data_IF_553897977886
#
_entry.id   IF_553897977886
#
_cell.length_a   1.000
_cell.length_b   1.000
_cell.length_c   1.000
_cell.angle_alpha   90.00
_cell.angle_beta   90.00
_cell.angle_gamma   90.00
#
_symmetry.space_group_name_H-M   'P 1'
#
loop_
_entity.id
_entity.type
_entity.pdbx_description
1 polymer ?
#
# COMPACT_ATOMS: atom_id res chain seq x y z
N UNK A 1 -17.02 0.36 11.32
CA UNK A 1 -15.58 0.08 10.41
C UNK A 1 -15.59 -1.33 10.54
N UNK A 2 -15.32 -2.01 9.33
CA UNK A 2 -14.85 -3.31 9.15
C UNK A 2 -13.55 -3.33 8.26
N UNK A 3 -12.79 -3.72 8.29
CA UNK A 3 -11.47 -4.48 7.55
C UNK A 3 -12.08 -6.00 6.76
N UNK A 4 -11.87 -5.38 5.89
CA UNK A 4 -12.20 -7.05 4.67
C UNK A 4 -10.78 -7.33 3.74
N UNK A 5 -10.21 -8.58 3.73
CA UNK A 5 -9.44 -8.67 2.45
C UNK A 5 -10.04 -8.47 0.86
N UNK A 6 -8.98 -7.79 0.18
CA UNK A 6 -9.52 -7.52 -1.14
C UNK A 6 -9.62 -8.80 -2.08
N UNK A 7 -11.14 -8.70 -2.43
CA UNK A 7 -11.57 -9.85 -3.55
C UNK A 7 -11.63 -9.03 -4.87
N UNK A 8 -11.80 -9.67 -5.99
CA UNK A 8 -12.05 -8.99 -7.31
C UNK A 8 -12.99 -8.11 -7.50
N UNK A 9 -13.79 -7.91 -6.73
CA UNK A 9 -14.79 -7.47 -6.87
C UNK A 9 -14.49 -5.78 -6.21
N UNK A 10 -13.39 -5.55 -5.56
CA UNK A 10 -12.36 -4.54 -4.93
C UNK A 10 -11.77 -4.24 -5.75
N UNK A 11 -11.35 -4.65 -6.99
CA UNK A 11 -10.01 -3.93 -7.96
C UNK A 11 -10.69 -2.26 -7.95
N UNK A 12 -11.73 -2.36 -9.14
CA UNK A 12 -11.94 -1.06 -9.37
C UNK A 12 -11.80 0.11 -8.14
N UNK A 13 -12.33 -0.33 -7.46
CA UNK A 13 -11.38 0.51 -6.34
C UNK A 13 -10.40 0.99 -5.87
N UNK A 14 -9.38 -0.31 -5.82
CA UNK A 14 -7.91 -0.19 -5.29
C UNK A 14 -7.68 0.53 -6.75
N UNK A 15 -8.00 0.61 -8.09
CA UNK A 15 -7.52 1.27 -9.22
C UNK A 15 -7.44 3.02 -8.84
N UNK A 16 -8.74 2.76 -8.67
CA UNK A 16 -8.96 4.57 -7.80
C UNK A 16 -8.24 4.96 -6.85
N UNK A 17 -8.22 4.03 -5.85
CA UNK A 17 -6.87 3.96 -4.67
C UNK A 17 -5.71 4.39 -5.40
N UNK A 18 -5.07 4.12 -6.10
CA UNK A 18 -3.58 3.72 -6.69
C UNK A 18 -3.78 5.26 -7.37
N UNK A 19 -4.60 6.04 -8.05
CA UNK A 19 -4.80 7.33 -8.46
C UNK A 19 -4.69 8.32 -7.89
N UNK A 20 -5.18 8.27 -6.31
CA UNK A 20 -5.08 9.07 -5.37
C UNK A 20 -3.97 9.08 -4.87
N UNK A 21 -3.48 7.75 -4.34
CA UNK A 21 -1.43 8.33 -4.50
C UNK A 21 -1.00 8.06 -5.03
N UNK A 22 -0.94 8.34 -6.50
CA UNK A 22 -0.12 8.70 -7.17
C UNK A 22 0.20 9.50 -8.09
N UNK A 23 -1.35 10.55 -7.67
CA UNK A 23 -1.00 12.14 -8.43
C UNK A 23 -1.58 13.08 -7.51
N UNK A 24 -0.94 14.29 -7.49
CA UNK A 24 -1.70 15.59 -6.46
C UNK A 24 -2.93 15.41 -6.42
N UNK A 25 -3.66 16.12 -5.70
CA UNK A 25 -5.21 16.56 -5.76
C UNK A 25 -5.41 17.47 -6.87
N UNK A 26 -6.64 17.15 -7.65
CA UNK A 26 -7.00 17.94 -9.21
C UNK A 26 -7.60 16.92 -10.24
N UNK A 27 -7.54 17.55 -11.09
CA UNK A 27 -7.95 16.66 -12.61
C UNK A 27 -6.80 16.01 -13.10
N UNK A 28 -7.19 14.94 -13.16
CA UNK A 28 -5.78 13.92 -13.44
C UNK A 28 -5.86 13.67 -15.38
N UNK A 29 -4.62 13.30 -15.21
CA UNK A 29 -3.98 13.22 -16.92
C UNK A 29 -5.22 12.23 -17.37
N UNK A 30 -5.11 12.29 -18.61
CA UNK A 30 -6.05 11.76 -20.03
C UNK A 30 -5.19 10.37 -19.85
N UNK A 31 -5.99 9.47 -19.66
CA UNK A 31 -5.49 8.12 -19.47
C UNK A 31 -4.85 7.28 -18.59
N UNK A 32 -5.11 8.27 -17.48
CA UNK A 32 -3.85 8.02 -16.12
C UNK A 32 -4.22 6.53 -15.81
N UNK A 33 -5.78 6.16 -15.90
CA UNK A 33 -6.10 4.72 -15.11
C UNK A 33 -5.22 3.41 -16.20
N UNK A 34 -4.66 4.06 -17.35
CA UNK A 34 -4.11 2.83 -18.79
C UNK A 34 -2.27 3.37 -18.40
N UNK A 35 -1.95 3.91 -17.35
CA UNK A 35 -0.42 4.02 -17.18
C UNK A 35 0.09 3.10 -16.70
N UNK A 36 1.36 2.76 -17.08
CA UNK A 36 1.99 1.09 -16.33
C UNK A 36 2.66 1.26 -14.37
N UNK A 37 2.84 2.33 -14.62
CA UNK A 37 3.41 2.78 -12.89
C UNK A 37 1.71 3.14 -12.06
N UNK A 38 0.75 2.91 -12.87
CA UNK A 38 -0.76 3.00 -11.84
C UNK A 38 -1.56 1.37 -12.18
N UNK A 39 -0.92 0.39 -13.64
CA UNK A 39 -2.15 -0.69 -13.61
C UNK A 39 -1.35 -1.45 -13.21
N UNK A 40 0.27 -1.77 -12.75
CA UNK A 40 1.19 -2.81 -12.00
C UNK A 40 0.56 -3.47 -10.77
N UNK A 41 -0.42 -2.35 -9.72
CA UNK A 41 -0.92 -1.85 -8.67
C UNK A 41 -2.02 -3.54 -8.96
N UNK A 42 -3.24 -3.51 -9.49
CA UNK A 42 -3.61 -4.38 -9.54
C UNK A 42 -4.01 -5.08 -11.23
N UNK A 43 -3.08 -5.18 -11.68
CA UNK A 43 -3.53 -6.51 -13.22
C UNK A 43 -2.57 -7.50 -12.87
N UNK A 44 -3.67 -8.27 -13.10
CA UNK A 44 -3.40 -10.04 -12.66
C UNK A 44 -3.74 -10.07 -11.26
N UNK A 45 -4.31 -8.99 -10.47
CA UNK A 45 -5.22 -9.33 -8.79
C UNK A 45 -4.62 -11.19 -8.48
N UNK A 46 -3.74 -11.23 -7.18
CA UNK A 46 -4.03 -13.16 -6.86
C UNK A 46 -2.77 -13.36 -6.96
N UNK A 47 -1.28 -12.98 -7.41
CA UNK A 47 -0.16 -13.12 -7.66
C UNK A 47 0.19 -13.71 -6.20
N UNK A 48 1.15 -14.59 -6.15
CA UNK A 48 1.12 -15.18 -5.26
C UNK A 48 2.25 -14.13 -4.62
N UNK A 49 1.97 -13.79 -2.85
CA UNK A 49 2.55 -12.78 -2.22
C UNK A 49 1.39 -11.83 -2.33
N UNK A 50 0.32 -11.89 -3.13
CA UNK A 50 -0.11 -10.43 -3.57
C UNK A 50 -1.27 -10.20 -1.57
N UNK A 51 -1.30 -9.46 -1.06
CA UNK A 51 -2.34 -9.00 0.30
C UNK A 51 -2.96 -7.87 0.45
N UNK A 52 -4.01 -7.75 0.84
CA UNK A 52 -4.50 -6.26 0.42
C UNK A 52 -5.74 -6.22 1.56
N UNK A 53 -6.16 -5.51 2.36
CA UNK A 53 -7.14 -4.91 3.15
C UNK A 53 -7.78 -3.84 2.36
N UNK A 54 -9.37 -3.65 2.38
CA UNK A 54 -10.22 -2.56 1.96
C UNK A 54 -11.44 -2.57 3.46
N UNK A 55 -10.87 -1.13 3.48
CA UNK A 55 -11.91 -0.24 5.15
C UNK A 55 -13.45 0.20 4.40
N UNK A 56 -14.48 -0.43 5.14
CA UNK A 56 -15.91 -0.56 4.79
C UNK A 56 -16.26 -0.03 6.06
N UNK A 57 -17.44 0.71 5.67
CA UNK A 57 -18.32 1.29 6.36
C UNK A 57 -19.60 1.21 5.88
N UNK A 58 -20.67 1.37 6.14
CA UNK A 58 -22.29 1.58 6.00
C UNK A 58 -22.14 1.26 4.57
N UNK A 59 -21.96 0.09 4.27
CA UNK A 59 -21.57 -0.54 3.00
C UNK A 59 -20.85 0.05 1.93
N UNK A 60 -20.12 1.38 2.24
CA UNK A 60 -19.14 1.59 1.39
C UNK A 60 -17.52 1.61 2.25
N UNK A 61 -16.72 1.77 0.59
CA UNK A 61 -15.47 1.14 0.81
C UNK A 61 -14.62 3.21 1.44
N UNK A 62 -14.09 3.08 2.43
CA UNK A 62 -13.70 4.26 2.92
C UNK A 62 -11.66 4.25 2.38
N UNK A 63 -11.49 3.07 2.10
CA UNK A 63 -10.17 3.29 2.12
C UNK A 63 -9.37 1.79 1.89
N UNK A 64 -8.23 1.60 1.29
CA UNK A 64 -7.63 0.36 0.79
C UNK A 64 -5.85 0.52 1.31
N UNK A 65 -5.45 -0.84 2.25
CA UNK A 65 -4.15 -1.00 1.87
C UNK A 65 -3.78 -2.04 1.54
N UNK A 66 -2.43 -2.17 0.09
CA UNK A 66 -1.96 -3.20 -0.49
C UNK A 66 -0.67 -3.58 -0.98
N UNK A 67 -0.35 -4.81 -0.88
CA UNK A 67 0.85 -5.03 -1.27
C UNK A 67 1.25 -5.94 -2.66
N UNK A 68 2.25 -5.43 -3.35
CA UNK A 68 3.22 -6.57 -4.45
C UNK A 68 4.25 -6.72 -4.27
N UNK A 69 4.55 -8.23 -5.22
CA UNK A 69 6.12 -7.65 -5.83
C UNK A 69 5.82 -7.17 -6.97
N UNK A 70 6.79 -6.29 -6.96
CA UNK A 70 6.58 -5.66 -8.08
C UNK A 70 7.95 -6.14 -9.11
N UNK A 71 8.43 -5.82 -10.40
CA UNK A 71 9.40 -5.85 -11.21
C UNK A 71 10.10 -5.29 -11.06
N UNK A 72 10.33 -3.95 -10.88
CA UNK A 72 11.38 -2.93 -10.14
C UNK A 72 10.69 -2.71 -8.59
N UNK A 73 11.78 -3.86 -7.82
CA UNK A 73 12.05 -4.13 -6.72
C UNK A 73 12.38 -2.73 -6.12
N UNK A 74 12.11 -2.58 -5.29
CA UNK A 74 12.32 -1.16 -4.57
C UNK A 74 13.70 -1.95 -3.00
N UNK A 75 13.48 -2.99 -2.44
CA UNK A 75 14.46 -3.41 -1.70
C UNK A 75 14.33 -4.86 -1.83
N UNK A 76 15.01 -5.72 -0.89
CA UNK A 76 15.47 -6.98 -0.97
C UNK A 76 15.96 -7.07 0.36
N UNK A 77 15.67 -8.37 1.08
CA UNK A 77 15.94 -9.00 2.23
C UNK A 77 17.42 -9.40 1.91
N UNK A 78 17.61 -10.00 3.60
CA UNK A 78 19.22 -10.61 3.30
C UNK A 78 19.76 -11.78 2.45
N UNK A 79 18.80 -12.40 2.22
CA UNK A 79 18.79 -13.44 1.34
C UNK A 79 18.78 -12.67 -0.32
N UNK A 80 18.50 -11.80 -0.42
CA UNK A 80 18.69 -11.65 -1.87
C UNK A 80 16.85 -11.39 -2.38
N UNK A 81 15.95 -11.91 -1.69
CA UNK A 81 14.26 -12.01 -2.02
C UNK A 81 13.65 -10.13 -1.52
N UNK A 82 12.93 -10.03 -3.37
CA UNK A 82 12.25 -9.49 -3.06
C UNK A 82 11.52 -9.00 -2.22
N UNK A 83 11.40 -7.47 -1.60
CA UNK A 83 10.05 -7.15 -0.49
C UNK A 83 9.19 -6.56 -1.49
N UNK A 84 8.13 -6.89 -1.00
CA UNK A 84 6.56 -6.18 -1.45
C UNK A 84 7.22 -4.57 -1.34
N UNK A 85 6.09 -4.34 -2.28
CA UNK A 85 5.84 -2.78 -2.25
C UNK A 85 4.22 -2.51 -2.01
N UNK A 86 4.08 -1.71 -1.01
CA UNK A 86 2.68 -1.67 -0.18
C UNK A 86 2.23 -0.13 -0.95
N UNK A 87 0.80 0.39 -1.63
CA UNK A 87 -0.08 1.39 -1.63
C UNK A 87 -0.96 1.41 -0.65
N UNK A 88 -1.16 2.36 -0.20
CA UNK A 88 -2.11 3.06 0.49
C UNK A 88 -3.46 4.22 0.40
N UNK A 89 -4.20 4.27 0.36
CA UNK A 89 -5.01 5.32 0.26
C UNK A 89 -6.77 5.27 0.99
N UNK A 90 -6.67 6.68 1.77
CA UNK A 90 -8.48 7.06 2.38
C UNK A 90 -8.75 7.80 1.26
N UNK A 91 -10.23 7.46 0.97
CA UNK A 91 -10.86 8.64 0.12
C UNK A 91 -11.15 10.20 1.17
N UNK A 92 -10.75 11.15 0.13
CA UNK A 92 -10.59 12.42 0.97
C UNK A 92 -12.12 12.66 2.13
N UNK A 93 -12.60 12.40 2.09
CA UNK A 93 -14.18 13.01 2.85
C UNK A 93 -13.85 11.77 3.95
N UNK A 94 -13.21 10.79 4.19
CA UNK A 94 -12.80 10.00 5.40
C UNK A 94 -11.06 9.80 5.53
N UNK A 95 -10.77 10.78 5.39
CA UNK A 95 -9.62 11.22 6.11
C UNK A 95 -9.16 12.10 7.61
N UNK A 96 -8.22 12.20 8.29
CA UNK A 96 -7.73 12.75 9.59
C UNK A 96 -8.87 11.55 10.48
N UNK A 97 -9.16 10.39 10.31
CA UNK A 97 -9.71 9.44 11.38
C UNK A 97 -8.90 8.50 11.76
N UNK A 98 -8.18 8.07 11.25
CA UNK A 98 -7.19 6.70 11.53
C UNK A 98 -7.40 5.94 10.93
N UNK A 99 -7.75 6.30 9.68
CA UNK A 99 -8.46 4.84 9.14
C UNK A 99 -6.95 4.44 8.36
N UNK A 100 -5.97 5.10 7.82
CA UNK A 100 -4.71 4.82 7.70
C UNK A 100 -4.16 3.94 8.62
N UNK A 101 -3.73 4.28 9.38
CA UNK A 101 -2.96 3.32 10.67
C UNK A 101 -3.98 2.12 10.57
N UNK A 102 -5.30 1.71 10.76
CA UNK A 102 -6.03 0.42 10.87
C UNK A 102 -5.57 -0.05 9.46
N UNK A 103 -5.42 0.54 8.88
CA UNK A 103 -5.26 -0.31 7.23
C UNK A 103 -3.87 -0.84 7.43
N UNK A 104 -3.11 -0.58 7.80
CA UNK A 104 -1.60 -0.55 7.76
C UNK A 104 -1.64 -1.42 8.72
N UNK A 105 -1.75 -1.65 9.94
CA UNK A 105 -1.52 -2.46 10.70
C UNK A 105 -2.23 -3.57 10.23
N UNK A 106 -3.89 -3.75 9.75
CA UNK A 106 -4.34 -5.07 9.38
C UNK A 106 -3.44 -5.81 8.07
N UNK A 107 -2.91 -4.50 7.17
CA UNK A 107 -1.94 -4.90 6.10
C UNK A 107 -1.13 -5.78 6.61
N UNK A 108 -0.37 -5.42 7.56
CA UNK A 108 1.01 -6.35 8.27
C UNK A 108 0.34 -7.65 8.39
N UNK A 109 -0.49 -8.46 9.14
CA UNK A 109 -0.98 -9.22 9.13
C UNK A 109 -1.52 -9.96 7.59
N UNK A 110 -2.28 -9.41 7.36
CA UNK A 110 -2.86 -10.07 5.87
C UNK A 110 -0.85 -10.32 5.02
N UNK A 111 -0.40 -9.35 4.94
CA UNK A 111 1.06 -10.06 4.20
C UNK A 111 1.90 -11.26 4.80
N UNK A 112 1.88 -11.12 6.45
CA UNK A 112 2.15 -12.10 7.03
C UNK A 112 2.19 -13.32 6.63
N UNK A 113 0.67 -13.73 6.99
CA UNK A 113 -0.05 -14.55 6.35
C UNK A 113 0.20 -14.72 4.66
N UNK A 114 0.31 -13.73 4.02
CA UNK A 114 1.12 -14.14 2.64
C UNK A 114 2.26 -14.50 2.68
N UNK A 115 2.97 -14.65 3.80
CA UNK A 115 4.45 -15.42 3.80
C UNK A 115 5.42 -14.15 3.46
N UNK A 116 5.07 -12.91 2.98
CA UNK A 116 5.98 -11.65 3.66
C UNK A 116 6.66 -12.21 4.69
N UNK A 117 7.62 -11.20 4.55
CA UNK A 117 8.68 -10.80 5.50
C UNK A 117 9.03 -9.78 6.15
N UNK A 118 8.88 -8.48 5.00
CA UNK A 118 8.58 -7.46 5.22
C UNK A 118 8.00 -6.41 3.96
N UNK A 119 7.78 -4.96 4.51
CA UNK A 119 6.64 -4.42 3.51
C UNK A 119 7.83 -3.33 3.23
N UNK A 120 7.92 -2.91 1.74
CA UNK A 120 8.64 -1.72 1.70
C UNK A 120 7.48 -0.70 0.35
N UNK A 121 8.50 0.29 0.67
CA UNK A 121 7.40 1.90 0.15
C UNK A 121 8.57 2.79 -0.29
N UNK A 122 7.93 3.96 -1.25
CA UNK A 122 8.37 5.26 -1.19
C UNK A 122 7.49 6.26 -0.69
N UNK A 123 7.52 7.34 -0.31
CA UNK A 123 7.20 8.50 -0.04
C UNK A 123 8.28 9.50 -0.26
N UNK A 124 7.54 10.68 0.08
CA UNK A 124 8.29 11.75 -0.36
C UNK A 124 8.49 12.50 0.67
N UNK A 125 9.54 13.34 0.94
CA UNK A 125 9.99 13.47 2.56
C UNK A 125 8.70 14.62 2.97
N UNK A 126 8.11 15.60 1.72
CA UNK A 126 7.50 16.96 2.70
C UNK A 126 5.95 15.98 2.65
N UNK A 127 5.47 14.97 2.34
CA UNK A 127 4.33 14.10 2.53
C UNK A 127 4.02 13.70 3.75
N UNK A 128 2.81 14.61 4.33
CA UNK A 128 2.28 13.87 5.29
C UNK A 128 2.46 12.70 6.32
N UNK A 129 1.71 12.02 5.27
CA UNK A 129 2.27 10.43 5.44
C UNK A 129 3.26 10.07 5.76
N UNK A 130 4.38 10.92 5.39
CA UNK A 130 5.41 9.96 6.43
C UNK A 130 5.60 9.77 7.99
N UNK A 131 5.22 10.77 8.49
CA UNK A 131 5.03 10.58 9.86
C UNK A 131 3.69 9.24 10.33
N UNK A 132 3.25 9.28 9.57
CA UNK A 132 2.20 7.90 9.56
C UNK A 132 2.83 6.05 9.53
N UNK A 133 3.75 6.43 8.36
CA UNK A 133 4.54 5.15 7.68
C UNK A 133 5.55 5.25 9.15
N UNK A 134 6.50 6.15 10.23
CA UNK A 134 7.27 6.04 10.86
C UNK A 134 6.36 5.42 11.92
N UNK A 135 5.10 6.19 12.64
CA UNK A 135 4.81 5.59 13.64
C UNK A 135 4.32 4.00 13.62
N UNK A 136 4.04 3.48 11.69
CA UNK A 136 3.85 2.43 11.71
C UNK A 136 4.91 1.42 11.72
N UNK A 137 6.19 1.41 11.86
CA UNK A 137 7.16 0.90 12.18
C UNK A 137 8.50 1.10 11.08
N UNK A 138 7.80 1.93 9.66
CA UNK A 138 8.65 1.51 8.73
C UNK A 138 9.63 2.64 8.75
N UNK A 139 11.20 2.09 8.49
CA UNK A 139 12.04 3.20 8.80
C UNK A 139 12.43 3.47 7.38
N UNK A 140 13.23 4.69 7.20
CA UNK A 140 14.58 4.96 5.95
C UNK A 140 15.49 4.84 5.84
N UNK A 141 15.81 3.75 4.37
CA UNK A 141 16.69 2.84 4.07
C UNK A 141 17.60 3.28 3.41
N UNK A 142 17.14 4.36 2.34
CA UNK A 142 17.56 4.88 1.28
C UNK A 142 16.52 6.19 1.19
N UNK A 143 17.36 7.17 0.52
CA UNK A 143 16.82 8.55 0.08
C UNK A 143 17.48 9.04 -1.48
N UNK A 144 16.53 9.46 -2.14
CA UNK A 144 17.31 10.40 -3.61
C UNK A 144 16.47 11.45 -3.65
N UNK A 145 17.23 12.46 -3.54
CA UNK A 145 16.51 13.44 -3.18
C UNK A 145 15.58 13.77 -2.08
N UNK A 146 14.45 14.36 -2.60
CA UNK A 146 12.89 14.18 -1.52
C UNK A 146 12.26 13.01 -1.77
N UNK A 147 12.78 11.87 -2.53
CA UNK A 147 11.97 10.33 -2.72
C UNK A 147 12.88 9.96 -1.74
N UNK A 148 11.79 9.28 -0.72
CA UNK A 148 12.42 8.53 0.13
C UNK A 148 11.98 6.73 0.19
N UNK A 149 13.07 5.48 0.30
CA UNK A 149 12.75 4.28 0.44
C UNK A 149 12.62 3.98 2.16
N UNK A 150 11.62 3.54 2.20
CA UNK A 150 11.29 2.84 3.50
C UNK A 150 11.20 0.94 3.68
N UNK A 151 11.39 0.58 4.54
CA UNK A 151 10.84 -0.65 4.90
C UNK A 151 10.45 -1.03 6.26
N UNK A 152 9.52 -1.67 6.67
CA UNK A 152 9.60 -2.35 8.03
C UNK A 152 9.57 -3.63 7.73
N UNK A 153 9.96 -4.22 8.54
CA UNK A 153 9.80 -5.97 9.05
C UNK A 153 8.64 -6.31 9.51
N UNK A 154 8.32 -7.45 9.28
CA UNK A 154 6.59 -8.02 9.60
C UNK A 154 7.11 -8.88 10.85
N UNK A 155 6.51 -9.40 12.09
CA UNK A 155 6.38 -10.13 13.25
C UNK A 155 6.21 -11.30 11.97
N UNK A 156 6.97 -12.25 12.80
CA UNK A 156 6.91 -13.85 12.35
C UNK A 156 5.72 -14.46 12.78
N UNK A 157 4.13 -15.11 12.13
CA UNK A 157 3.29 -15.38 12.50
C UNK A 157 3.74 -16.38 13.60
N UNK A 158 3.24 -16.47 14.65
CA UNK A 158 3.05 -17.44 16.05
C UNK A 158 3.05 -19.13 15.03
N UNK A 159 4.29 -19.67 15.59
CA UNK A 159 3.90 -20.85 15.05
C UNK A 159 2.75 -21.96 15.96
#
# INVERSE_FOLDING_TARGET
MELRAVSDADLPFLAEMTLLAAFPPGPLPVGASYMPHVMRWTVDWGRPGDAGVVAWSDGQRLGSAWCRVQTDVLARDEAGHPLPEIAMAVSPEHRARGIGAQLLNALDHAAADAGQKALSLTVNAHNPALHLYQRAGFEVVRGEGSRLTMVKPLALPCP
#
